data_IF_321720612663
#
_entry.id   IF_321720612663
#
_cell.length_a   1.000
_cell.length_b   1.000
_cell.length_c   1.000
_cell.angle_alpha   90.00
_cell.angle_beta   90.00
_cell.angle_gamma   90.00
#
_symmetry.space_group_name_H-M   'P 1'
#
loop_
_entity.id
_entity.type
_entity.pdbx_description
1 polymer ?
#
# COMPACT_ATOMS: atom_id res chain seq x y z
N UNK A 1 47.23 -44.82 4.62
CA UNK A 1 47.60 -46.26 3.67
C UNK A 1 46.30 -46.82 3.95
N UNK A 2 45.56 -47.04 4.85
CA UNK A 2 44.28 -48.04 4.80
C UNK A 2 42.88 -47.28 4.05
N UNK A 3 43.56 -45.55 3.58
CA UNK A 3 42.20 -45.13 3.06
C UNK A 3 42.53 -45.23 1.68
N UNK A 4 43.39 -46.12 1.14
CA UNK A 4 43.95 -46.31 -0.58
C UNK A 4 43.32 -48.13 -0.02
N UNK A 5 42.68 -48.64 0.57
CA UNK A 5 42.46 -49.76 0.43
C UNK A 5 40.75 -50.01 0.92
N UNK A 6 40.18 -49.10 1.31
CA UNK A 6 38.34 -48.76 1.19
C UNK A 6 38.01 -48.50 0.23
N UNK A 7 37.41 -49.15 -0.95
CA UNK A 7 36.72 -49.49 -1.90
C UNK A 7 35.72 -48.09 -1.97
N UNK A 8 35.00 -47.84 -1.23
CA UNK A 8 34.37 -46.56 -0.67
C UNK A 8 34.64 -45.29 -0.79
N UNK A 9 36.16 -45.39 -0.81
CA UNK A 9 37.16 -44.05 -0.09
C UNK A 9 37.65 -43.46 -1.81
N UNK A 10 37.00 -42.11 -2.04
CA UNK A 10 37.55 -41.05 -2.83
C UNK A 10 38.82 -41.32 -3.13
N UNK A 11 39.70 -41.84 -2.26
CA UNK A 11 41.42 -41.88 -2.27
C UNK A 11 41.34 -43.72 -2.93
N UNK A 12 40.56 -44.59 -3.33
CA UNK A 12 40.73 -45.70 -3.35
C UNK A 12 41.78 -46.09 -4.50
N UNK A 13 42.84 -47.00 -4.57
CA UNK A 13 43.92 -47.66 -5.73
C UNK A 13 43.38 -49.08 -5.90
N UNK A 14 42.91 -49.63 -6.74
CA UNK A 14 43.05 -50.75 -7.13
C UNK A 14 43.74 -51.67 -7.00
N UNK A 15 45.34 -50.63 -7.56
CA UNK A 15 46.60 -52.01 -7.55
C UNK A 15 46.66 -52.32 -5.78
N UNK A 16 47.34 -51.16 -5.15
CA UNK A 16 47.15 -51.03 -4.10
C UNK A 16 46.26 -52.50 -2.69
N UNK A 17 45.12 -52.28 -3.38
CA UNK A 17 44.03 -52.69 -2.40
C UNK A 17 44.14 -54.35 -3.28
N UNK A 18 44.45 -54.56 -4.64
CA UNK A 18 44.75 -56.41 -5.16
C UNK A 18 46.09 -56.26 -4.71
N UNK A 19 47.19 -55.97 -3.94
CA UNK A 19 48.82 -56.35 -3.83
C UNK A 19 48.19 -56.73 -2.10
N UNK A 20 47.11 -55.74 -1.48
CA UNK A 20 47.45 -56.18 0.07
C UNK A 20 45.74 -56.72 0.46
N UNK A 21 44.70 -56.66 0.09
CA UNK A 21 43.19 -57.38 0.60
C UNK A 21 43.58 -59.13 -0.38
N UNK A 22 44.02 -59.07 -1.57
CA UNK A 22 43.89 -60.12 -2.57
C UNK A 22 45.49 -60.56 -2.62
N UNK A 23 46.32 -60.60 -1.94
CA UNK A 23 47.53 -61.01 -1.65
C UNK A 23 47.60 -62.36 -2.55
N UNK A 24 46.65 -63.51 -1.43
CA UNK A 24 46.82 -64.79 -1.75
C UNK A 24 45.41 -65.08 -2.40
N UNK A 25 44.86 -64.29 -3.19
CA UNK A 25 43.92 -64.91 -4.34
C UNK A 25 44.80 -65.30 -5.41
N UNK A 26 43.83 -66.24 -5.40
CA UNK A 26 44.25 -66.61 -6.73
C UNK A 26 43.79 -66.34 -8.39
N UNK A 27 44.83 -66.32 -9.45
CA UNK A 27 44.40 -65.80 -10.30
C UNK A 27 42.90 -65.69 -11.15
N UNK A 28 42.87 -67.44 -11.04
CA UNK A 28 41.46 -67.60 -11.20
C UNK A 28 40.15 -67.20 -10.39
N UNK A 29 40.38 -66.80 -9.62
CA UNK A 29 39.49 -66.30 -8.47
C UNK A 29 39.27 -64.75 -8.82
N UNK A 30 40.68 -64.47 -8.88
CA UNK A 30 40.11 -62.45 -9.92
C UNK A 30 39.37 -62.69 -10.84
N UNK A 31 39.86 -63.34 -11.64
CA UNK A 31 39.26 -63.34 -12.80
C UNK A 31 37.19 -63.56 -12.62
N UNK A 32 37.36 -64.60 -12.06
CA UNK A 32 35.93 -64.57 -11.61
C UNK A 32 35.77 -63.72 -11.17
N UNK A 33 36.39 -63.13 -9.74
CA UNK A 33 35.72 -61.40 -9.60
C UNK A 33 35.23 -60.87 -10.42
N UNK A 34 36.06 -60.85 -11.50
CA UNK A 34 36.37 -59.69 -12.54
C UNK A 34 35.11 -59.67 -13.30
N UNK A 35 34.77 -60.77 -13.63
CA UNK A 35 33.35 -61.31 -14.39
C UNK A 35 31.87 -61.45 -13.35
N UNK A 36 32.04 -61.27 -12.07
CA UNK A 36 30.78 -61.44 -11.34
C UNK A 36 31.05 -59.41 -11.33
N UNK A 37 31.67 -58.97 -10.99
CA UNK A 37 31.69 -57.74 -11.10
C UNK A 37 31.17 -56.77 -12.14
N UNK A 38 32.03 -57.45 -13.64
CA UNK A 38 30.68 -56.83 -14.55
C UNK A 38 29.78 -57.29 -15.10
N UNK A 39 28.97 -58.42 -14.48
CA UNK A 39 27.84 -58.85 -14.32
C UNK A 39 26.88 -57.58 -13.68
N UNK A 40 27.10 -57.47 -12.21
CA UNK A 40 26.90 -57.01 -11.37
C UNK A 40 26.25 -55.37 -11.80
N UNK A 41 27.27 -54.97 -12.48
CA UNK A 41 27.39 -53.61 -12.81
C UNK A 41 26.64 -53.41 -14.18
N UNK A 42 26.17 -54.34 -14.79
CA UNK A 42 25.28 -54.27 -15.85
C UNK A 42 23.86 -54.52 -15.27
N UNK A 43 23.61 -55.65 -14.03
CA UNK A 43 22.58 -55.80 -13.50
C UNK A 43 21.84 -54.10 -12.94
N UNK A 44 22.76 -54.06 -12.01
CA UNK A 44 22.48 -52.23 -11.35
C UNK A 44 22.61 -50.98 -12.67
N UNK A 45 22.64 -51.10 -13.66
CA UNK A 45 22.39 -50.14 -14.85
C UNK A 45 21.48 -50.70 -15.17
N UNK A 46 21.00 -51.67 -15.97
CA UNK A 46 19.29 -52.25 -16.11
C UNK A 46 18.54 -51.89 -15.19
N UNK A 47 18.51 -52.34 -13.10
CA UNK A 47 17.48 -51.77 -12.83
C UNK A 47 17.23 -50.56 -12.53
N UNK A 48 18.81 -49.09 -12.86
CA UNK A 48 18.24 -47.83 -12.95
C UNK A 48 17.65 -47.42 -14.14
N UNK A 49 17.47 -48.45 -14.94
CA UNK A 49 16.37 -47.86 -16.37
C UNK A 49 15.82 -48.94 -16.55
N UNK A 50 15.06 -49.41 -15.52
CA UNK A 50 13.97 -50.28 -15.23
C UNK A 50 12.90 -49.40 -14.66
N UNK A 51 13.87 -48.58 -13.11
CA UNK A 51 13.15 -47.50 -12.77
C UNK A 51 12.97 -46.40 -13.25
N UNK A 52 13.32 -45.72 -14.34
CA UNK A 52 13.06 -44.95 -14.98
C UNK A 52 11.90 -45.46 -15.95
N UNK A 53 11.81 -46.19 -15.97
CA UNK A 53 10.60 -46.96 -17.10
C UNK A 53 9.53 -47.42 -16.36
N UNK A 54 9.37 -48.04 -15.43
CA UNK A 54 8.02 -47.93 -14.71
C UNK A 54 7.77 -46.09 -13.86
N UNK A 55 8.68 -45.42 -13.79
CA UNK A 55 8.05 -44.16 -13.26
C UNK A 55 7.85 -43.63 -14.33
N UNK A 56 8.18 -43.50 -15.83
CA UNK A 56 7.99 -42.69 -17.02
C UNK A 56 6.66 -41.96 -16.52
N UNK A 57 5.46 -42.57 -16.72
CA UNK A 57 4.14 -42.22 -16.80
C UNK A 57 4.25 -40.89 -15.99
N UNK A 58 4.72 -41.18 -14.64
CA UNK A 58 4.69 -40.65 -13.42
C UNK A 58 5.15 -39.28 -13.62
N UNK A 59 6.67 -39.36 -14.15
CA UNK A 59 7.12 -38.18 -15.01
C UNK A 59 7.10 -37.36 -15.64
N UNK A 60 6.13 -38.08 -16.97
CA UNK A 60 5.73 -36.65 -17.74
C UNK A 60 4.61 -36.61 -17.66
N UNK A 61 3.23 -37.14 -16.43
CA UNK A 61 2.23 -36.34 -16.16
C UNK A 61 2.57 -35.40 -15.11
N UNK A 62 3.38 -35.72 -13.92
CA UNK A 62 4.24 -33.90 -13.64
C UNK A 62 4.67 -33.15 -14.65
N UNK A 63 5.70 -33.60 -15.43
CA UNK A 63 6.13 -32.52 -16.57
C UNK A 63 4.91 -31.77 -16.99
N UNK A 64 4.09 -32.29 -17.63
CA UNK A 64 3.30 -32.02 -18.73
C UNK A 64 1.59 -31.09 -17.60
N UNK A 65 1.74 -31.66 -15.83
CA UNK A 65 1.01 -30.85 -15.24
C UNK A 65 1.88 -28.87 -15.05
N UNK A 66 3.66 -29.46 -14.61
CA UNK A 66 3.68 -28.03 -14.47
C UNK A 66 3.66 -27.43 -16.03
N UNK A 67 3.87 -27.78 -17.26
CA UNK A 67 3.69 -26.95 -18.53
C UNK A 67 2.57 -26.40 -18.56
N UNK A 68 1.20 -27.18 -17.85
CA UNK A 68 0.10 -26.60 -18.26
C UNK A 68 -0.17 -25.42 -17.27
N UNK A 69 0.48 -25.50 -16.02
CA UNK A 69 0.57 -24.67 -14.85
C UNK A 69 0.95 -23.17 -15.40
N UNK A 70 2.24 -23.68 -15.67
CA UNK A 70 3.48 -22.29 -16.42
C UNK A 70 2.76 -21.63 -18.17
N UNK A 71 2.19 -22.47 -18.75
CA UNK A 71 1.09 -22.33 -19.62
C UNK A 71 -0.08 -21.01 -19.12
N UNK A 72 -1.26 -21.90 -18.39
CA UNK A 72 -1.99 -20.74 -17.71
C UNK A 72 -1.61 -19.56 -17.02
N UNK A 73 -0.31 -19.66 -16.51
CA UNK A 73 0.32 -18.54 -15.53
C UNK A 73 0.62 -17.29 -16.44
N UNK A 74 0.71 -17.52 -17.48
CA UNK A 74 1.59 -16.81 -18.86
C UNK A 74 0.79 -16.35 -19.45
N UNK A 75 -0.61 -17.16 -19.48
CA UNK A 75 -1.77 -16.36 -19.94
C UNK A 75 -2.36 -15.50 -19.02
N UNK A 76 -2.42 -15.48 -17.77
CA UNK A 76 -2.94 -14.50 -16.51
C UNK A 76 -2.15 -13.48 -16.92
N UNK A 77 -0.85 -12.88 -16.97
CA UNK A 77 -0.18 -12.10 -17.35
C UNK A 77 -0.27 -11.36 -18.58
N UNK A 78 -0.18 -12.18 -19.55
CA UNK A 78 -0.28 -11.88 -21.13
C UNK A 78 -1.93 -11.02 -21.33
N UNK A 79 -2.94 -11.52 -20.59
CA UNK A 79 -4.23 -10.56 -20.38
C UNK A 79 -3.95 -9.39 -20.21
N UNK A 80 -4.65 -8.75 -20.87
CA UNK A 80 -4.49 -7.34 -20.33
C UNK A 80 -6.26 -6.54 -19.41
N UNK A 81 -6.44 -7.49 -18.96
CA UNK A 81 -7.47 -7.25 -17.39
C UNK A 81 -6.63 -7.64 -16.20
N UNK A 82 -5.27 -7.87 -16.75
CA UNK A 82 -4.37 -8.96 -15.54
C UNK A 82 -5.10 -9.77 -14.47
N UNK A 83 -4.50 -9.44 -13.24
CA UNK A 83 -5.51 -10.16 -12.40
C UNK A 83 -6.86 -10.15 -12.29
N UNK A 84 -7.38 -9.85 -13.04
CA UNK A 84 -8.90 -9.34 -13.03
C UNK A 84 -9.45 -8.77 -12.01
N UNK A 85 -8.32 -7.70 -11.88
CA UNK A 85 -8.67 -6.90 -10.54
C UNK A 85 -8.84 -5.21 -11.72
N UNK A 86 -8.80 -5.40 -12.57
CA UNK A 86 -8.98 -3.96 -13.62
C UNK A 86 -9.92 -3.88 -13.78
N UNK A 87 -11.17 -4.42 -14.15
CA UNK A 87 -12.42 -4.22 -13.69
C UNK A 87 -13.23 -3.26 -12.76
N UNK A 88 -12.60 -3.91 -11.52
CA UNK A 88 -12.74 -3.08 -10.25
C UNK A 88 -12.01 -1.98 -10.04
N UNK A 89 -11.01 -1.89 -10.49
CA UNK A 89 -10.11 -0.42 -10.51
C UNK A 89 -10.83 0.50 -10.88
N UNK A 90 -11.96 0.11 -12.42
CA UNK A 90 -12.26 1.22 -13.12
C UNK A 90 -13.38 1.78 -12.55
N UNK A 91 -14.32 0.87 -11.76
CA UNK A 91 -15.42 1.18 -11.16
C UNK A 91 -15.17 1.91 -9.91
N UNK A 92 -14.00 1.37 -9.04
CA UNK A 92 -13.93 2.20 -8.26
C UNK A 92 -13.42 3.95 -8.56
N UNK A 93 -12.42 3.96 -9.55
CA UNK A 93 -12.34 5.19 -10.32
C UNK A 93 -13.80 5.78 -10.29
N UNK A 94 -14.70 5.56 -11.17
CA UNK A 94 -16.10 6.31 -11.37
C UNK A 94 -16.74 6.32 -10.47
N UNK A 95 -16.71 5.36 -9.45
CA UNK A 95 -17.71 5.85 -8.10
C UNK A 95 -16.68 7.39 -7.46
N UNK A 96 -15.31 7.17 -7.37
CA UNK A 96 -14.63 8.29 -6.67
C UNK A 96 -15.43 9.60 -7.64
N UNK A 97 -15.23 9.48 -8.92
CA UNK A 97 -15.26 10.91 -9.46
C UNK A 97 -16.71 10.90 -9.46
N UNK A 98 -17.96 10.19 -9.04
CA UNK A 98 -19.17 10.51 -8.93
C UNK A 98 -19.23 11.48 -7.32
N UNK A 99 -18.50 10.23 -6.78
CA UNK A 99 -18.42 11.07 -5.10
C UNK A 99 -18.06 12.21 -5.09
N UNK A 100 -17.19 13.04 -5.37
CA UNK A 100 -16.42 13.96 -5.53
C UNK A 100 -17.35 14.67 -6.72
N UNK A 101 -17.44 14.91 -7.38
CA UNK A 101 -18.59 15.75 -7.78
C UNK A 101 -19.97 15.97 -7.29
N UNK A 102 -20.48 15.21 -6.38
CA UNK A 102 -21.84 15.16 -5.62
C UNK A 102 -20.72 15.75 -4.44
N UNK A 103 -20.21 15.57 -3.65
CA UNK A 103 -19.74 16.41 -2.10
C UNK A 103 -19.26 17.41 -2.35
N UNK A 104 -17.81 17.66 -3.75
CA UNK A 104 -17.28 19.21 -3.76
C UNK A 104 -18.66 20.66 -3.61
N UNK A 105 -20.07 20.72 -4.37
CA UNK A 105 -20.55 21.69 -3.76
C UNK A 105 -21.57 21.14 -2.63
N UNK A 106 -21.01 20.58 -1.88
CA UNK A 106 -21.40 20.57 -0.41
C UNK A 106 -20.56 20.91 0.98
N UNK A 107 -19.90 20.81 0.28
CA UNK A 107 -18.21 21.75 0.97
C UNK A 107 -18.11 22.64 0.55
N UNK A 108 -18.34 22.92 0.09
CA UNK A 108 -18.35 24.68 -0.78
C UNK A 108 -19.52 25.55 0.05
N UNK A 109 -20.86 24.96 0.17
CA UNK A 109 -22.25 25.26 0.73
C UNK A 109 -22.00 25.65 2.49
N UNK A 110 -21.53 24.25 2.66
CA UNK A 110 -20.59 23.97 4.14
C UNK A 110 -19.80 25.07 4.54
N UNK A 111 -18.65 25.77 3.73
CA UNK A 111 -17.88 26.63 3.96
C UNK A 111 -18.93 28.15 4.07
N UNK A 112 -19.51 28.44 2.97
CA UNK A 112 -20.47 29.20 2.82
C UNK A 112 -21.20 29.28 4.06
N UNK A 113 -21.89 28.83 4.71
CA UNK A 113 -22.73 28.62 5.84
C UNK A 113 -21.95 28.85 6.99
N UNK A 114 -20.85 28.59 7.64
CA UNK A 114 -20.19 28.71 8.61
C UNK A 114 -19.64 29.93 8.55
N UNK A 115 -19.40 30.61 7.51
CA UNK A 115 -19.05 32.16 7.34
C UNK A 115 -20.02 33.12 7.59
N UNK A 116 -21.24 32.33 7.11
CA UNK A 116 -22.45 33.38 7.29
C UNK A 116 -22.89 33.06 8.52
N UNK A 117 -23.07 31.93 9.46
CA UNK A 117 -22.89 31.53 10.73
C UNK A 117 -21.82 32.67 11.72
N UNK A 118 -20.59 32.53 11.40
CA UNK A 118 -19.86 33.50 12.10
C UNK A 118 -20.15 35.30 11.70
N UNK A 119 -20.32 35.76 10.25
CA UNK A 119 -20.79 37.12 10.50
C UNK A 119 -21.93 37.12 11.41
N UNK A 120 -22.87 36.69 11.12
CA UNK A 120 -24.28 36.27 12.04
C UNK A 120 -23.93 36.67 13.76
N UNK A 121 -23.08 35.24 14.07
CA UNK A 121 -22.61 35.65 14.92
C UNK A 121 -21.53 37.14 16.04
N UNK A 122 -21.02 37.46 14.77
CA UNK A 122 -20.61 38.80 14.96
C UNK A 122 -21.39 40.02 15.06
N UNK A 123 -22.42 40.14 14.19
CA UNK A 123 -23.12 41.13 14.00
C UNK A 123 -24.17 40.99 15.28
N UNK A 124 -24.58 39.68 16.07
CA UNK A 124 -25.13 40.29 17.21
C UNK A 124 -24.66 40.45 17.91
N UNK A 125 -23.16 40.16 18.78
CA UNK A 125 -22.13 40.64 19.09
C UNK A 125 -21.93 42.12 19.68
N UNK A 126 -22.00 42.81 18.58
CA UNK A 126 -21.73 43.62 18.32
C UNK A 126 -23.22 45.17 17.46
N UNK A 127 -24.25 44.35 18.17
CA UNK A 127 -25.31 45.09 17.59
C UNK A 127 -25.75 46.58 18.44
N UNK A 128 -25.51 46.21 19.48
CA UNK A 128 -25.38 47.54 20.39
C UNK A 128 -24.89 48.51 19.24
N UNK A 129 -23.28 48.37 19.54
CA UNK A 129 -22.72 49.35 18.71
C UNK A 129 -23.29 50.34 17.20
N UNK A 130 -23.19 49.15 16.34
CA UNK A 130 -24.20 49.19 14.85
C UNK A 130 -25.43 50.01 15.06
N UNK A 131 -26.06 50.09 16.30
CA UNK A 131 -27.61 50.96 16.16
C UNK A 131 -27.02 52.24 17.12
N UNK A 132 -26.32 52.22 17.78
CA UNK A 132 -25.40 53.39 18.21
C UNK A 132 -25.31 54.61 17.67
N UNK A 133 -25.31 54.94 16.59
CA UNK A 133 -25.39 56.27 15.55
C UNK A 133 -26.82 56.71 15.04
N UNK A 134 -27.36 55.57 15.43
CA UNK A 134 -29.12 55.77 14.70
C UNK A 134 -29.86 55.98 15.86
N UNK A 135 -29.47 55.62 17.13
CA UNK A 135 -30.24 56.23 18.30
C UNK A 135 -29.47 57.30 19.07
N UNK A 136 -27.86 57.85 18.42
CA UNK A 136 -27.39 58.88 18.61
C UNK A 136 -28.68 60.11 18.05
N UNK A 137 -28.54 59.80 16.76
CA UNK A 137 -29.08 61.04 15.98
C UNK A 137 -30.68 60.98 15.77
N UNK A 138 -31.01 60.08 16.65
CA UNK A 138 -32.46 60.05 16.97
C UNK A 138 -32.75 60.63 17.94
N UNK A 139 -31.92 60.53 19.30
CA UNK A 139 -32.29 61.32 20.31
C UNK A 139 -31.63 62.42 20.38
N UNK A 140 -30.56 63.06 19.63
CA UNK A 140 -30.43 65.10 18.98
C UNK A 140 -31.89 65.22 18.04
N UNK A 141 -32.48 64.64 17.54
CA UNK A 141 -33.03 65.25 16.48
C UNK A 141 -34.58 65.31 17.74
N UNK A 142 -34.98 64.80 18.65
CA UNK A 142 -35.87 64.62 19.57
C UNK A 142 -35.58 66.07 20.49
N UNK A 143 -34.19 66.62 20.96
CA UNK A 143 -33.71 67.21 21.94
C UNK A 143 -33.92 66.66 23.24
N UNK A 144 -33.22 65.09 22.70
CA UNK A 144 -33.22 64.44 24.66
C UNK A 144 -31.38 64.17 24.45
N UNK A 145 -31.01 65.70 24.46
CA UNK A 145 -29.35 65.36 24.35
C UNK A 145 -28.75 64.68 25.41
N UNK A 146 -29.52 64.82 26.58
CA UNK A 146 -28.71 63.98 28.04
C UNK A 146 -28.84 62.54 27.52
N UNK A 147 -29.90 61.82 26.91
CA UNK A 147 -29.73 60.76 26.29
C UNK A 147 -28.92 60.06 25.75
N UNK A 148 -28.58 61.03 24.45
CA UNK A 148 -27.61 61.21 22.97
C UNK A 148 -26.15 60.68 23.89
N UNK A 149 -25.98 61.98 25.02
CA UNK A 149 -24.40 61.94 26.01
C UNK A 149 -24.91 60.55 26.84
N UNK A 150 -25.21 60.30 27.29
CA UNK A 150 -25.24 58.39 27.92
C UNK A 150 -25.50 57.27 26.72
N UNK A 151 -25.97 57.33 25.68
CA UNK A 151 -25.98 56.33 24.43
C UNK A 151 -24.09 56.45 24.28
N UNK A 152 -23.43 57.53 23.65
CA UNK A 152 -22.01 57.79 23.24
C UNK A 152 -21.23 57.54 24.21
N UNK A 153 -21.40 57.59 25.77
CA UNK A 153 -20.67 57.10 26.80
C UNK A 153 -20.28 55.77 26.76
N UNK A 154 -21.64 55.35 26.64
CA UNK A 154 -22.14 53.46 26.85
C UNK A 154 -20.97 53.09 25.84
N UNK A 155 -20.88 53.67 24.73
CA UNK A 155 -20.57 53.51 23.04
C UNK A 155 -19.12 53.43 23.36
N UNK A 156 -18.61 54.84 24.31
CA UNK A 156 -17.02 54.79 24.46
C UNK A 156 -16.66 53.51 25.40
N UNK A 157 -17.32 53.55 26.37
CA UNK A 157 -16.66 52.76 27.10
C UNK A 157 -16.90 51.12 26.83
N UNK A 158 -17.78 50.55 25.89
CA UNK A 158 -17.45 49.38 24.90
C UNK A 158 -16.34 48.94 24.09
N UNK A 159 -16.12 50.47 23.45
CA UNK A 159 -15.09 49.94 22.40
C UNK A 159 -13.55 49.96 23.25
N UNK A 160 -13.52 50.75 24.08
CA UNK A 160 -11.92 50.60 24.84
C UNK A 160 -10.99 49.52 25.53
N UNK A 161 -11.95 48.67 26.02
CA UNK A 161 -10.48 47.20 26.34
C UNK A 161 -10.35 46.60 25.34
N UNK A 162 -10.82 45.88 23.81
CA UNK A 162 -10.60 45.07 23.12
C UNK A 162 -10.91 44.52 22.00
N UNK A 163 -12.17 45.87 21.56
CA UNK A 163 -12.80 45.59 20.39
C UNK A 163 -12.11 45.77 19.06
N UNK A 164 -11.57 47.59 19.20
CA UNK A 164 -11.06 48.14 18.05
C UNK A 164 -10.40 47.22 17.05
N UNK A 165 -9.16 46.78 17.17
CA UNK A 165 -8.79 46.01 16.30
C UNK A 165 -9.33 44.57 15.45
N UNK A 166 -10.77 44.19 16.03
CA UNK A 166 -11.43 43.25 15.37
C UNK A 166 -12.21 43.40 14.63
N UNK A 167 -12.68 45.03 14.93
CA UNK A 167 -13.71 45.92 14.41
C UNK A 167 -12.52 46.49 12.87
N UNK A 168 -11.10 47.02 12.70
CA UNK A 168 -10.75 47.64 12.34
C UNK A 168 -10.02 46.30 10.99
N UNK A 169 -9.88 44.86 11.71
CA UNK A 169 -10.25 44.04 11.10
C UNK A 169 -10.75 43.31 9.94
N UNK A 170 -12.11 43.80 10.65
CA UNK A 170 -13.98 43.51 9.77
C UNK A 170 -13.76 44.32 8.58
N UNK A 171 -13.77 45.64 8.96
CA UNK A 171 -13.38 46.28 7.99
C UNK A 171 -12.83 46.32 6.60
N UNK A 172 -11.51 45.65 6.97
CA UNK A 172 -10.55 44.99 5.83
C UNK A 172 -10.82 43.81 5.02
N UNK A 173 -11.46 43.39 5.80
CA UNK A 173 -12.05 42.10 5.14
C UNK A 173 -13.17 41.93 4.61
N UNK A 174 -14.23 43.26 4.59
CA UNK A 174 -15.37 43.23 4.30
C UNK A 174 -15.30 44.03 2.99
N UNK A 175 -14.11 44.93 2.87
CA UNK A 175 -13.55 45.50 1.84
C UNK A 175 -13.04 44.99 0.74
N UNK A 176 -12.04 43.75 1.13
CA UNK A 176 -11.40 42.77 0.56
C UNK A 176 -12.18 41.88 -0.34
N UNK A 177 -13.39 41.50 0.11
CA UNK A 177 -14.75 40.92 -0.06
C UNK A 177 -15.55 41.86 -1.32
N UNK A 178 -15.33 42.86 -1.59
CA UNK A 178 -15.79 43.35 -2.88
C UNK A 178 -14.60 43.54 -4.40
N UNK A 179 -13.61 43.53 -4.05
CA UNK A 179 -12.85 43.75 -4.98
C UNK A 179 -12.07 42.37 -6.02
N UNK A 180 -12.94 41.50 -5.77
CA UNK A 180 -12.71 40.46 -6.71
C UNK A 180 -14.37 39.42 -6.58
#
# INVERSE_FOLDING_TARGET
MRDKVIYSSPNFDPKVFLSWVHKDTSAADLESGALTLKTDLKGRTQQKKQLVKENFDCFVSCKTTIDDIESKLRQIEEDPEGAGTAHLYSVTQKISGVANRAFEPLFERQAQAEKIRSVQGMLQRFRTLFNLPSAIRGNIKKGEYDLAVREYQKAKSIVLPSHVWQLNLFYQNLLFSRVV
#
